data_IF_779856986109
#
_entry.id   IF_779856986109
#
_cell.length_a   1.000
_cell.length_b   1.000
_cell.length_c   1.000
_cell.angle_alpha   90.00
_cell.angle_beta   90.00
_cell.angle_gamma   90.00
#
_symmetry.space_group_name_H-M   'P 1'
#
loop_
_entity.id
_entity.type
_entity.pdbx_description
1 polymer ?
#
# COMPACT_ATOMS: atom_id res chain seq x y z
N UNK A 1 67.48 -12.71 -46.17
CA UNK A 1 65.42 -12.88 -45.87
C UNK A 1 64.72 -12.44 -47.10
N UNK A 2 64.18 -13.30 -47.84
CA UNK A 2 63.39 -12.84 -48.92
C UNK A 2 62.17 -11.60 -48.62
N UNK A 3 61.87 -10.66 -49.50
CA UNK A 3 61.05 -9.82 -49.53
C UNK A 3 59.61 -10.83 -48.91
N UNK A 4 59.04 -11.91 -49.99
CA UNK A 4 58.63 -12.91 -49.74
C UNK A 4 58.31 -13.55 -48.56
N UNK A 5 58.94 -13.73 -47.65
CA UNK A 5 58.86 -14.70 -46.41
C UNK A 5 58.51 -13.45 -45.63
N UNK A 6 58.90 -12.18 -45.64
CA UNK A 6 58.71 -10.90 -44.57
C UNK A 6 56.86 -10.68 -44.91
N UNK A 7 56.41 -10.79 -45.99
CA UNK A 7 55.03 -10.60 -46.76
C UNK A 7 54.27 -12.15 -45.94
N UNK A 8 54.71 -12.76 -45.94
CA UNK A 8 53.87 -13.82 -45.14
C UNK A 8 53.77 -14.07 -43.65
N UNK A 9 55.08 -13.49 -42.98
CA UNK A 9 55.03 -13.00 -41.85
C UNK A 9 54.27 -12.34 -41.16
N UNK A 10 54.01 -11.50 -42.25
CA UNK A 10 53.26 -10.03 -41.95
C UNK A 10 51.97 -10.79 -42.09
N UNK A 11 51.24 -11.14 -42.80
CA UNK A 11 49.72 -11.83 -43.37
C UNK A 11 49.52 -12.61 -42.28
N UNK A 12 50.34 -13.41 -41.77
CA UNK A 12 50.25 -14.30 -40.51
C UNK A 12 50.12 -13.76 -39.55
N UNK A 13 50.69 -12.32 -38.83
CA UNK A 13 50.70 -11.86 -37.56
C UNK A 13 49.29 -10.44 -37.68
N UNK A 14 48.98 -10.46 -39.07
CA UNK A 14 47.51 -9.54 -39.23
C UNK A 14 46.53 -10.64 -39.20
N UNK A 15 46.36 -11.66 -39.42
CA UNK A 15 45.33 -12.38 -39.09
C UNK A 15 45.45 -13.10 -38.02
N UNK A 16 46.71 -13.00 -37.14
CA UNK A 16 46.31 -13.39 -35.40
C UNK A 16 45.64 -12.30 -34.96
N UNK A 17 45.92 -10.65 -35.28
CA UNK A 17 45.29 -9.91 -34.71
C UNK A 17 43.71 -9.47 -34.94
N UNK A 18 43.39 -10.55 -35.93
CA UNK A 18 41.58 -10.03 -36.39
C UNK A 18 40.73 -11.24 -35.59
N UNK A 19 41.65 -11.96 -34.95
CA UNK A 19 41.23 -13.20 -33.99
C UNK A 19 41.11 -12.69 -32.34
N UNK A 20 41.22 -11.03 -32.12
CA UNK A 20 40.82 -10.83 -31.12
C UNK A 20 39.07 -10.70 -31.00
N UNK A 21 38.88 -12.27 -30.89
CA UNK A 21 37.48 -11.89 -30.41
C UNK A 21 36.95 -10.87 -29.36
N UNK A 22 36.02 -9.68 -29.68
CA UNK A 22 35.38 -9.29 -28.91
C UNK A 22 34.78 -10.31 -28.10
N UNK A 23 35.39 -10.84 -27.07
CA UNK A 23 34.27 -11.38 -26.42
C UNK A 23 33.80 -10.61 -25.66
N UNK A 24 32.40 -10.55 -26.23
CA UNK A 24 31.08 -9.78 -25.53
C UNK A 24 30.58 -10.48 -23.95
N UNK A 25 31.79 -9.38 -23.20
CA UNK A 25 31.60 -10.41 -21.91
C UNK A 25 30.46 -10.29 -21.37
N UNK A 26 29.58 -11.01 -21.40
CA UNK A 26 28.17 -11.00 -21.16
C UNK A 26 28.09 -11.11 -19.52
N UNK A 27 27.83 -9.77 -18.99
CA UNK A 27 27.80 -9.45 -18.01
C UNK A 27 27.24 -10.72 -16.64
N UNK A 28 26.25 -11.52 -17.60
CA UNK A 28 25.46 -12.42 -17.58
C UNK A 28 26.16 -13.87 -16.47
N UNK A 29 27.16 -14.15 -17.71
CA UNK A 29 27.84 -15.63 -17.70
C UNK A 29 27.61 -15.82 -16.25
N UNK A 30 27.40 -17.30 -16.61
CA UNK A 30 27.03 -17.97 -15.19
C UNK A 30 26.09 -17.97 -13.96
N UNK A 31 25.29 -16.81 -14.32
CA UNK A 31 24.05 -16.34 -13.60
C UNK A 31 22.71 -16.92 -13.60
N UNK A 32 21.63 -17.34 -13.19
CA UNK A 32 20.50 -17.62 -13.57
C UNK A 32 19.68 -16.29 -13.45
N UNK A 33 18.43 -15.85 -14.51
CA UNK A 33 17.68 -15.41 -14.46
C UNK A 33 16.41 -15.84 -13.38
N UNK A 34 16.23 -14.68 -12.74
CA UNK A 34 14.42 -15.22 -12.09
C UNK A 34 13.63 -13.90 -12.41
N UNK A 35 12.61 -14.63 -12.69
CA UNK A 35 11.87 -13.21 -13.31
C UNK A 35 11.00 -13.29 -11.83
N UNK A 36 9.77 -12.43 -11.52
CA UNK A 36 8.91 -12.37 -10.65
C UNK A 36 8.07 -11.35 -11.73
N UNK A 37 6.64 -12.11 -11.51
CA UNK A 37 5.20 -11.45 -11.95
C UNK A 37 4.76 -10.99 -10.72
N UNK A 38 4.96 -9.34 -9.83
CA UNK A 38 4.04 -9.02 -9.36
C UNK A 38 2.33 -9.10 -9.79
N UNK A 39 1.30 -9.72 -8.90
CA UNK A 39 0.09 -8.55 -8.99
C UNK A 39 -0.16 -7.97 -8.45
N UNK A 40 -1.43 -7.04 -8.43
CA UNK A 40 -1.89 -6.42 -7.15
C UNK A 40 -3.26 -7.60 -6.60
N UNK A 41 -3.58 -6.99 -5.18
CA UNK A 41 -5.03 -8.34 -5.55
C UNK A 41 -5.97 -7.97 -6.49
N UNK A 42 -6.31 -9.04 -7.23
CA UNK A 42 -7.19 -9.01 -7.57
C UNK A 42 -8.70 -8.35 -7.02
N UNK A 43 -9.06 -7.12 -7.11
CA UNK A 43 -10.32 -6.47 -6.56
C UNK A 43 -11.54 -7.02 -7.33
N UNK A 44 -12.46 -8.11 -6.96
CA UNK A 44 -13.27 -8.82 -7.48
C UNK A 44 -15.15 -7.66 -7.81
N UNK A 45 -14.64 -6.26 -7.57
CA UNK A 45 -15.64 -5.58 -7.79
C UNK A 45 -16.25 -5.27 -9.45
N UNK A 46 -16.95 -6.40 -10.15
CA UNK A 46 -17.76 -6.43 -11.06
C UNK A 46 -19.30 -5.10 -11.16
N UNK A 47 -18.70 -4.38 -10.31
CA UNK A 47 -19.69 -3.43 -9.75
C UNK A 47 -19.50 -2.17 -9.45
N UNK A 48 -18.64 -1.07 -9.68
CA UNK A 48 -18.78 -0.09 -9.21
C UNK A 48 -17.41 0.21 -8.58
N UNK A 49 -16.67 1.40 -9.15
CA UNK A 49 -15.32 1.85 -8.72
C UNK A 49 -15.49 1.96 -7.12
N UNK A 50 -15.13 1.13 -6.03
CA UNK A 50 -14.76 1.16 -4.78
C UNK A 50 -13.34 1.67 -4.70
N UNK A 51 -13.66 2.67 -3.82
CA UNK A 51 -12.56 3.29 -2.92
C UNK A 51 -11.62 2.61 -2.01
N UNK A 52 -10.59 2.63 -2.09
CA UNK A 52 -9.75 1.73 -1.88
C UNK A 52 -9.57 0.01 -2.99
N UNK A 53 -10.15 0.30 -3.94
CA UNK A 53 -9.76 -0.97 -4.67
C UNK A 53 -7.81 -0.96 -5.34
N UNK A 54 -7.51 -0.44 -4.78
CA UNK A 54 -5.55 -1.14 -4.90
C UNK A 54 -5.43 -0.43 -6.21
N UNK A 55 -6.35 0.04 -7.46
CA UNK A 55 -6.24 0.22 -8.29
C UNK A 55 -5.40 1.61 -8.77
N UNK A 56 -4.85 2.29 -7.63
CA UNK A 56 -4.18 3.38 -7.62
C UNK A 56 -2.34 3.23 -8.05
N UNK A 57 -2.19 2.05 -7.15
CA UNK A 57 -0.64 1.58 -7.10
C UNK A 57 -0.19 1.34 -8.82
N UNK A 58 0.89 1.66 -9.17
CA UNK A 58 1.13 2.20 -10.31
C UNK A 58 2.78 1.73 -10.24
N UNK A 59 3.21 1.73 -9.28
CA UNK A 59 4.58 1.57 -9.65
C UNK A 59 5.10 0.39 -8.24
N UNK A 60 6.21 -0.65 -8.57
CA UNK A 60 7.10 -1.24 -7.61
C UNK A 60 8.58 -1.02 -7.66
N UNK A 61 8.82 -1.14 -6.57
CA UNK A 61 10.02 -1.12 -6.16
C UNK A 61 10.41 -2.97 -5.44
N UNK A 62 11.56 -3.13 -5.66
CA UNK A 62 11.96 -4.52 -5.76
C UNK A 62 13.28 -4.99 -4.68
N UNK A 63 13.66 -5.73 -4.13
CA UNK A 63 15.04 -6.25 -3.70
C UNK A 63 15.55 -7.40 -3.50
N UNK A 64 16.83 -7.70 -3.17
CA UNK A 64 17.04 -8.90 -3.48
C UNK A 64 18.19 -8.87 -1.81
N UNK A 65 17.77 -10.06 -1.10
CA UNK A 65 18.84 -10.40 -0.07
C UNK A 65 19.36 -11.92 -0.35
N UNK A 66 20.42 -11.80 0.07
CA UNK A 66 21.09 -13.19 0.34
C UNK A 66 20.52 -14.10 1.42
N UNK A 67 20.84 -14.86 1.96
CA UNK A 67 21.01 -16.27 3.09
C UNK A 67 21.08 -15.33 4.30
N UNK A 68 21.85 -14.47 4.33
CA UNK A 68 22.15 -13.65 5.89
C UNK A 68 21.10 -12.16 5.64
N UNK A 69 20.15 -12.09 5.07
CA UNK A 69 19.32 -10.81 5.21
C UNK A 69 20.54 -9.74 4.75
N UNK A 70 21.52 -9.66 4.03
CA UNK A 70 21.91 -8.85 3.34
C UNK A 70 21.63 -8.40 2.03
N UNK A 71 21.56 -7.05 1.56
CA UNK A 71 20.76 -6.62 0.05
C UNK A 71 22.11 -7.04 -0.91
N UNK A 72 21.98 -7.62 -1.79
CA UNK A 72 22.75 -7.79 -2.96
C UNK A 72 23.04 -7.26 -3.48
N UNK A 73 24.16 -6.42 -3.70
CA UNK A 73 24.39 -4.74 -3.97
C UNK A 73 23.89 -4.92 -6.30
N UNK A 74 23.47 -3.57 -6.41
CA UNK A 74 23.13 -3.70 -7.70
C UNK A 74 21.86 -4.33 -8.30
N UNK A 75 21.33 -5.00 -7.06
CA UNK A 75 20.23 -5.65 -7.65
C UNK A 75 18.58 -4.94 -7.13
N UNK A 76 18.63 -3.84 -6.26
CA UNK A 76 17.35 -2.95 -6.33
C UNK A 76 17.30 -2.65 -7.90
N UNK A 77 15.91 -2.49 -7.96
CA UNK A 77 14.94 -2.36 -8.78
C UNK A 77 13.99 -1.16 -8.66
N UNK A 78 13.62 -0.01 -9.08
CA UNK A 78 12.58 0.97 -8.64
C UNK A 78 11.78 1.79 -10.20
N UNK A 79 10.93 2.08 -10.16
CA UNK A 79 10.06 2.45 -11.10
C UNK A 79 9.94 1.90 -11.99
N UNK A 80 9.43 0.28 -11.04
CA UNK A 80 8.84 -0.84 -12.58
C UNK A 80 7.35 -0.50 -12.27
N UNK A 81 6.58 0.17 -13.73
CA UNK A 81 5.21 0.16 -13.90
C UNK A 81 4.09 -0.92 -13.89
N UNK A 82 3.25 -1.03 -13.04
CA UNK A 82 2.36 -1.69 -13.42
C UNK A 82 1.58 -1.62 -14.88
N UNK A 83 1.28 -2.33 -15.29
CA UNK A 83 0.65 -3.11 -16.91
C UNK A 83 -0.98 -2.84 -16.29
N UNK A 84 -2.10 -2.80 -17.50
CA UNK A 84 -2.96 -2.47 -17.49
C UNK A 84 -3.86 -3.53 -16.84
N UNK A 85 -3.06 -4.92 -16.44
CA UNK A 85 -3.53 -6.14 -15.90
C UNK A 85 -3.00 -5.60 -14.15
N UNK A 86 -2.63 -5.12 -13.64
CA UNK A 86 -2.12 -5.08 -12.15
C UNK A 86 -1.04 -5.63 -11.97
N UNK A 87 -0.37 -5.65 -13.14
CA UNK A 87 0.84 -6.88 -13.00
C UNK A 87 2.16 -5.91 -13.33
N UNK A 88 3.29 -6.30 -12.85
CA UNK A 88 4.73 -5.84 -13.18
C UNK A 88 5.10 -6.62 -12.74
N UNK A 89 6.98 -6.85 -13.98
CA UNK A 89 7.75 -7.83 -13.94
C UNK A 89 8.93 -7.39 -14.08
N UNK A 90 9.78 -7.92 -12.78
CA UNK A 90 11.27 -7.85 -12.58
C UNK A 90 11.89 -8.91 -12.74
N UNK A 91 13.09 -8.93 -12.70
CA UNK A 91 14.36 -9.69 -13.45
C UNK A 91 15.74 -9.53 -12.48
N UNK A 92 15.91 -10.45 -11.30
CA UNK A 92 17.14 -10.58 -10.78
C UNK A 92 18.33 -11.79 -12.09
N UNK A 93 19.52 -11.42 -11.78
CA UNK A 93 20.50 -12.39 -11.99
C UNK A 93 21.65 -12.82 -10.70
N UNK A 94 21.12 -13.67 -10.63
CA UNK A 94 21.76 -14.70 -9.38
C UNK A 94 22.58 -15.84 -9.85
N UNK A 95 23.87 -15.81 -8.55
CA UNK A 95 24.33 -17.03 -8.57
C UNK A 95 24.03 -18.29 -7.91
N UNK A 96 23.83 -19.24 -9.29
CA UNK A 96 23.46 -20.00 -8.62
C UNK A 96 23.71 -21.02 -7.51
N UNK A 97 23.10 -22.35 -7.05
CA UNK A 97 23.77 -22.58 -5.44
C UNK A 97 23.61 -22.13 -3.91
N UNK A 98 22.67 -21.04 -4.50
CA UNK A 98 22.25 -20.24 -3.20
C UNK A 98 21.06 -19.60 -2.54
N UNK A 99 20.42 -19.56 -1.81
CA UNK A 99 19.15 -19.10 -1.52
C UNK A 99 19.14 -17.81 -1.44
N UNK A 100 18.19 -17.22 -1.93
CA UNK A 100 17.78 -15.75 -1.74
C UNK A 100 16.57 -15.57 -1.37
N UNK A 101 16.51 -14.04 -0.98
CA UNK A 101 14.81 -13.68 -0.64
C UNK A 101 15.05 -12.31 -1.35
N UNK A 102 13.44 -12.15 -1.27
CA UNK A 102 12.97 -10.89 -1.73
C UNK A 102 11.63 -10.01 -1.27
N UNK A 103 12.01 -8.77 -1.35
CA UNK A 103 10.94 -7.99 -1.05
C UNK A 103 10.24 -7.01 -2.35
N UNK A 104 9.21 -6.67 -2.04
CA UNK A 104 8.50 -6.21 -2.99
C UNK A 104 7.60 -4.80 -2.34
N UNK A 105 7.33 -4.00 -2.89
CA UNK A 105 6.72 -2.74 -2.09
C UNK A 105 6.43 -1.85 -3.50
N UNK A 106 4.43 -1.54 -3.35
CA UNK A 106 3.94 -1.10 -4.26
C UNK A 106 3.04 -0.20 -3.97
N UNK A 107 3.16 1.29 -4.81
CA UNK A 107 2.48 2.48 -4.11
C UNK A 107 2.42 2.93 -5.50
N UNK A 108 1.29 4.61 -5.58
CA UNK A 108 1.60 5.16 -6.51
C UNK A 108 2.95 6.10 -6.60
N UNK A 109 2.94 6.24 -7.89
CA UNK A 109 4.43 7.20 -8.28
C UNK A 109 4.19 8.75 -7.78
N UNK A 110 3.25 9.16 -7.28
CA UNK A 110 3.17 10.66 -7.14
C UNK A 110 3.23 10.87 -5.81
N UNK A 111 2.82 9.73 -5.04
CA UNK A 111 2.63 10.04 -3.56
C UNK A 111 4.04 10.28 -2.98
N UNK A 112 3.79 10.97 -1.72
CA UNK A 112 5.26 11.76 -1.09
C UNK A 112 5.09 11.57 0.20
N UNK A 113 4.36 10.68 0.87
CA UNK A 113 4.08 10.19 1.68
C UNK A 113 4.80 8.75 2.23
N UNK A 114 5.38 8.04 1.25
CA UNK A 114 6.37 6.80 1.07
C UNK A 114 8.01 7.32 0.55
N UNK A 115 8.87 6.78 1.39
CA UNK A 115 10.16 6.98 0.78
C UNK A 115 10.63 5.25 0.92
N UNK A 116 10.50 4.23 -0.40
CA UNK A 116 10.75 3.41 -0.35
C UNK A 116 12.04 2.53 -0.88
N UNK A 117 13.32 3.87 -0.88
CA UNK A 117 14.62 3.83 -0.94
C UNK A 117 15.47 3.40 0.06
N UNK A 118 15.18 2.32 0.73
CA UNK A 118 15.52 1.55 1.61
C UNK A 118 14.80 0.88 2.43
N UNK A 119 15.12 -0.63 2.67
CA UNK A 119 14.65 -1.97 3.44
C UNK A 119 13.78 -1.33 4.74
N UNK A 120 13.75 -0.35 5.35
CA UNK A 120 13.07 0.26 5.98
C UNK A 120 12.15 1.44 5.49
N UNK A 121 11.45 1.02 4.83
CA UNK A 121 9.95 2.41 4.04
C UNK A 121 9.88 3.84 5.04
N UNK A 122 10.50 4.62 4.92
CA UNK A 122 9.46 5.77 5.56
C UNK A 122 8.18 6.13 5.21
N UNK A 123 7.61 6.14 6.32
CA UNK A 123 6.35 7.13 6.24
C UNK A 123 6.03 8.16 6.62
N UNK A 124 5.42 9.13 5.61
CA UNK A 124 5.18 10.45 6.71
C UNK A 124 3.79 10.78 6.76
N UNK A 125 3.60 11.45 8.29
CA UNK A 125 2.35 12.02 8.34
C UNK A 125 1.63 13.56 8.67
N UNK A 126 2.68 14.38 7.53
CA UNK A 126 2.95 15.34 7.59
C UNK A 126 2.24 16.16 6.96
N UNK A 127 1.36 17.33 7.32
CA UNK A 127 0.80 18.23 6.55
C UNK A 127 0.38 18.54 5.03
N UNK A 128 1.62 18.74 4.16
CA UNK A 128 1.82 18.81 3.11
C UNK A 128 1.62 17.11 2.61
N UNK A 129 0.92 16.00 2.78
CA UNK A 129 1.81 14.46 2.80
C UNK A 129 0.26 13.57 3.10
N UNK A 130 -0.04 14.65 4.28
CA UNK A 130 -1.33 13.64 4.71
C UNK A 130 -3.06 14.18 5.05
N UNK A 131 -3.13 13.82 3.54
CA UNK A 131 -4.68 14.27 3.58
C UNK A 131 -5.87 13.81 3.40
N UNK A 132 -7.05 13.88 3.73
CA UNK A 132 -7.92 12.86 4.18
C UNK A 132 -8.84 12.21 2.95
N UNK A 133 -8.97 11.51 2.24
CA UNK A 133 -9.59 10.63 1.16
C UNK A 133 -8.50 11.12 0.09
N UNK A 134 -7.49 10.83 0.45
CA UNK A 134 -6.44 10.42 -0.68
C UNK A 134 -5.68 8.82 -0.83
N UNK A 135 -6.62 8.21 -1.77
CA UNK A 135 -6.07 7.36 -2.63
C UNK A 135 -5.03 6.91 -3.29
N UNK A 136 -4.65 7.98 -3.17
CA UNK A 136 -2.96 7.14 -3.98
C UNK A 136 -1.83 6.88 -2.70
N UNK A 137 -2.29 6.61 -1.39
CA UNK A 137 -1.64 6.42 -0.18
C UNK A 137 -2.37 4.70 -0.17
N UNK A 138 -2.98 4.18 -0.63
CA UNK A 138 -2.63 2.66 -0.96
C UNK A 138 -1.28 2.11 -1.39
N UNK A 139 -0.70 1.15 -0.28
CA UNK A 139 0.62 0.31 -0.69
C UNK A 139 0.31 -0.55 -0.52
N UNK A 140 1.17 -1.60 -0.91
CA UNK A 140 1.34 -3.08 -1.09
C UNK A 140 2.89 -3.59 -1.00
N UNK A 141 2.49 -4.85 -0.29
CA UNK A 141 4.29 -5.68 0.11
C UNK A 141 4.26 -7.05 -0.39
N UNK A 142 4.97 -7.54 -0.75
CA UNK A 142 5.20 -8.53 -0.78
C UNK A 142 6.17 -9.29 -0.34
N UNK A 143 6.81 -11.05 0.15
CA UNK A 143 7.98 -11.34 0.22
C UNK A 143 8.10 -13.04 0.11
N UNK A 144 9.07 -13.10 -0.76
CA UNK A 144 9.87 -14.29 -0.65
C UNK A 144 10.39 -14.68 0.07
N UNK A 145 10.58 -15.59 1.42
CA UNK A 145 11.48 -15.95 2.25
C UNK A 145 12.51 -16.40 2.06
N UNK A 146 12.79 -17.44 0.79
CA UNK A 146 14.09 -18.91 0.48
C UNK A 146 13.54 -18.85 -0.85
N UNK A 147 14.31 -18.95 -2.04
CA UNK A 147 14.42 -19.15 -3.04
C UNK A 147 15.30 -19.93 -3.78
N UNK A 148 15.89 -21.20 -3.55
CA UNK A 148 16.66 -21.86 -4.03
C UNK A 148 17.40 -21.64 -5.65
N UNK A 149 18.00 -20.83 -5.81
CA UNK A 149 18.41 -20.76 -7.31
C UNK A 149 19.28 -21.61 -7.71
N UNK A 150 18.73 -22.95 -8.61
CA UNK A 150 19.82 -24.44 -8.95
C UNK A 150 20.31 -23.45 -10.27
N UNK A 151 21.18 -24.42 -10.81
CA UNK A 151 22.10 -24.67 -11.83
C UNK A 151 21.44 -24.47 -13.02
N UNK A 152 20.45 -25.14 -12.92
CA UNK A 152 18.94 -24.97 -14.61
C UNK A 152 18.12 -23.76 -14.68
N UNK A 153 18.66 -23.42 -15.67
CA UNK A 153 17.69 -22.79 -16.67
C UNK A 153 17.02 -21.06 -15.85
N UNK A 154 16.05 -20.69 -16.40
CA UNK A 154 15.53 -19.31 -16.13
C UNK A 154 14.11 -19.71 -14.91
N UNK A 155 14.25 -18.67 -13.96
CA UNK A 155 12.92 -19.04 -12.82
C UNK A 155 11.72 -18.11 -13.20
N UNK A 156 10.83 -18.55 -13.40
CA UNK A 156 9.80 -17.75 -12.76
C UNK A 156 8.55 -17.98 -11.77
N UNK A 157 8.55 -16.64 -11.21
CA UNK A 157 7.53 -16.76 -9.93
C UNK A 157 6.49 -15.67 -10.16
N UNK A 158 5.36 -16.03 -9.33
CA UNK A 158 4.07 -15.14 -9.32
C UNK A 158 4.04 -15.04 -8.02
N UNK A 159 3.75 -13.70 -7.58
CA UNK A 159 3.80 -13.37 -6.69
C UNK A 159 2.57 -12.21 -6.56
N UNK A 160 1.84 -12.68 -5.51
CA UNK A 160 0.38 -11.61 -5.24
C UNK A 160 0.83 -10.77 -3.84
N UNK A 161 0.89 -9.53 -4.32
CA UNK A 161 1.01 -7.99 -2.76
C UNK A 161 -0.03 -8.23 -2.59
N UNK A 162 -0.18 -7.96 -1.17
CA UNK A 162 -1.00 -7.87 0.30
C UNK A 162 -0.96 -5.97 0.82
N UNK A 163 -1.95 -5.94 1.12
CA UNK A 163 -2.04 -4.43 1.78
C UNK A 163 -1.43 -4.49 3.27
N UNK A 164 -0.50 -3.86 3.76
CA UNK A 164 -0.51 -3.57 4.98
C UNK A 164 -0.41 -2.84 6.12
N UNK A 165 -1.10 -1.54 5.45
CA UNK A 165 -1.71 -0.42 5.56
C UNK A 165 -3.02 -1.11 6.63
N UNK A 166 -3.53 -0.19 7.50
CA UNK A 166 -5.41 -0.09 7.70
C UNK A 166 -5.82 1.05 7.19
N UNK A 167 -6.82 0.86 6.39
CA UNK A 167 -7.88 1.41 5.87
C UNK A 167 -9.11 2.42 6.91
N UNK A 168 -9.25 3.38 7.22
CA UNK A 168 -10.16 4.10 7.79
C UNK A 168 -11.22 4.57 7.09
N UNK A 169 -13.00 4.60 7.35
CA UNK A 169 -13.87 5.26 6.66
C UNK A 169 -14.84 5.95 7.32
N UNK A 170 -15.30 6.27 7.33
CA UNK A 170 -16.45 7.15 7.83
C UNK A 170 -17.37 7.65 6.65
N UNK A 171 -18.73 7.12 7.32
CA UNK A 171 -19.71 7.27 6.20
C UNK A 171 -20.95 7.33 6.66
N UNK A 172 -22.11 7.32 6.33
CA UNK A 172 -23.39 7.99 6.77
C UNK A 172 -25.14 7.01 5.98
N UNK A 173 -25.49 6.46 6.75
CA UNK A 173 -26.20 6.32 6.00
C UNK A 173 -27.26 6.74 5.14
N UNK A 174 -27.96 5.97 4.37
CA UNK A 174 -28.53 6.88 3.19
C UNK A 174 -29.88 7.85 3.99
N UNK A 175 -30.77 6.79 4.72
CA UNK A 175 -31.69 7.92 5.92
C UNK A 175 -31.07 8.95 6.21
N UNK A 176 -30.00 8.66 6.79
CA UNK A 176 -28.96 9.78 7.78
C UNK A 176 -28.37 10.75 6.80
N UNK A 177 -27.90 11.04 5.61
CA UNK A 177 -27.91 11.91 4.59
C UNK A 177 -29.00 12.45 4.35
N UNK A 178 -30.50 11.78 3.91
CA UNK A 178 -31.36 12.48 3.29
C UNK A 178 -32.14 13.55 4.49
N UNK A 179 -32.17 12.85 5.99
CA UNK A 179 -32.62 13.62 6.95
C UNK A 179 -31.73 14.91 7.04
N UNK A 180 -30.21 14.78 7.08
CA UNK A 180 -29.28 15.94 7.19
C UNK A 180 -29.74 17.02 5.82
N UNK A 181 -29.94 16.40 5.03
CA UNK A 181 -30.47 17.63 3.65
C UNK A 181 -31.34 18.28 3.84
N UNK A 182 -32.66 17.35 4.17
CA UNK A 182 -33.47 18.20 4.85
C UNK A 182 -33.57 18.96 6.06
N UNK A 183 -32.85 18.94 7.20
CA UNK A 183 -32.31 19.82 8.21
C UNK A 183 -31.66 21.15 7.41
N UNK A 184 -31.74 21.32 5.75
CA UNK A 184 -31.05 21.96 5.26
C UNK A 184 -29.33 22.25 5.48
N UNK A 185 -28.60 21.03 5.51
CA UNK A 185 -27.23 20.27 5.67
C UNK A 185 -27.02 19.80 4.14
N UNK A 186 -26.32 19.94 3.68
CA UNK A 186 -25.52 19.14 2.28
C UNK A 186 -24.36 19.02 2.24
N UNK A 187 -24.25 17.68 2.83
CA UNK A 187 -22.38 17.35 3.13
C UNK A 187 -21.58 17.79 2.01
N UNK A 188 -22.31 17.51 0.86
CA UNK A 188 -21.72 17.79 -0.44
C UNK A 188 -20.87 19.15 -0.30
N UNK A 189 -21.19 19.90 0.38
CA UNK A 189 -20.81 21.25 0.36
C UNK A 189 -19.85 21.87 1.52
N UNK A 190 -18.88 20.75 1.94
CA UNK A 190 -18.07 20.28 3.15
C UNK A 190 -16.86 19.43 2.81
N UNK A 191 -15.64 19.92 3.17
CA UNK A 191 -14.44 19.05 3.29
C UNK A 191 -14.33 18.43 4.35
N UNK A 192 -13.50 17.16 4.60
CA UNK A 192 -14.06 16.65 5.89
C UNK A 192 -12.18 15.95 5.82
N UNK A 193 -12.14 16.54 7.58
CA UNK A 193 -10.61 16.12 7.95
C UNK A 193 -10.99 14.80 9.14
N UNK A 194 -10.12 13.61 9.16
CA UNK A 194 -10.34 13.29 10.07
C UNK A 194 -8.69 13.09 11.18
N UNK A 195 -9.47 13.04 12.14
CA UNK A 195 -8.32 12.97 13.36
C UNK A 195 -8.25 11.57 13.98
N UNK A 196 -7.41 10.81 14.31
CA UNK A 196 -7.52 9.88 15.35
C UNK A 196 -6.61 9.85 16.41
N UNK A 197 -6.81 9.98 17.07
CA UNK A 197 -6.31 9.62 19.26
C UNK A 197 -5.64 8.63 19.22
N UNK A 198 -4.97 8.02 20.03
CA UNK A 198 -4.64 7.09 20.55
C UNK A 198 -5.21 6.59 21.83
N UNK A 199 -6.33 5.58 22.24
CA UNK A 199 -6.96 5.22 23.14
C UNK A 199 -6.83 4.46 23.57
N UNK A 200 -5.54 3.41 23.77
CA UNK A 200 -5.27 2.42 24.27
C UNK A 200 -3.49 2.61 24.77
N UNK A 201 -2.97 1.36 25.24
CA UNK A 201 -1.49 1.61 25.24
C UNK A 201 -0.35 1.34 24.61
N UNK A 202 -0.75 0.59 22.71
CA UNK A 202 -0.29 0.62 22.21
C UNK A 202 0.15 1.86 20.85
N UNK A 203 1.18 1.95 20.47
CA UNK A 203 1.04 2.62 19.50
C UNK A 203 0.11 2.73 18.44
N UNK A 204 -0.43 4.07 18.25
CA UNK A 204 -1.44 3.66 16.57
C UNK A 204 -1.40 3.60 15.48
N UNK A 205 0.27 4.26 15.48
CA UNK A 205 0.48 3.95 14.03
C UNK A 205 2.32 4.02 14.16
N UNK A 206 3.12 3.86 12.68
CA UNK A 206 4.46 3.72 12.89
C UNK A 206 5.24 4.70 11.68
N UNK A 207 5.94 5.34 11.92
CA UNK A 207 6.76 6.13 11.05
C UNK A 207 7.98 4.90 10.11
N UNK A 208 8.14 4.14 9.68
CA UNK A 208 8.76 3.05 9.46
C UNK A 208 7.89 1.61 9.14
N UNK A 209 8.50 1.03 7.90
CA UNK A 209 7.81 -0.09 7.70
C UNK A 209 9.26 -0.99 6.89
N UNK A 210 9.46 -2.33 7.65
CA UNK A 210 10.11 -3.11 6.94
C UNK A 210 9.84 -4.30 6.17
N UNK A 211 10.50 -3.92 5.26
CA UNK A 211 9.79 -4.95 4.05
C UNK A 211 10.53 -6.28 4.20
N UNK A 212 11.33 -6.62 4.55
CA UNK A 212 11.70 -7.52 5.35
C UNK A 212 10.99 -8.73 6.03
N UNK A 213 10.56 -8.02 7.05
CA UNK A 213 9.21 -8.52 8.08
C UNK A 213 7.89 -8.38 7.61
N UNK A 214 7.44 -7.36 6.94
CA UNK A 214 6.38 -7.15 6.24
C UNK A 214 5.58 -6.77 7.58
N UNK A 215 6.23 -5.99 8.32
CA UNK A 215 5.72 -4.89 9.70
C UNK A 215 6.18 -3.63 9.62
N UNK A 216 5.44 -2.80 10.50
CA UNK A 216 5.79 -1.82 11.53
C UNK A 216 7.30 -2.26 11.91
N UNK A 217 7.84 -1.09 11.94
CA UNK A 217 9.27 -1.66 12.80
C UNK A 217 9.39 -1.38 14.07
N UNK A 218 8.91 -2.44 14.64
CA UNK A 218 8.25 -2.26 16.27
C UNK A 218 9.95 -2.34 17.01
N UNK A 219 10.87 -2.46 17.20
CA UNK A 219 12.39 -2.60 17.31
C UNK A 219 12.30 -0.81 17.94
N UNK A 220 11.97 -0.20 17.38
CA UNK A 220 11.97 1.44 18.00
C UNK A 220 11.33 2.07 18.16
N UNK A 221 10.74 2.23 19.45
CA UNK A 221 9.87 3.40 19.89
C UNK A 221 9.57 4.65 19.37
N UNK A 222 11.13 5.26 18.52
CA UNK A 222 10.94 6.07 18.13
C UNK A 222 10.19 6.60 16.90
N UNK A 223 9.85 5.08 16.41
CA UNK A 223 8.81 5.51 15.13
C UNK A 223 7.17 5.25 15.30
N UNK A 224 7.07 5.46 16.53
CA UNK A 224 5.47 5.20 17.24
C UNK A 224 4.77 6.50 16.90
N UNK A 225 3.85 6.49 16.61
CA UNK A 225 2.75 8.00 16.58
C UNK A 225 1.33 7.39 17.43
N UNK A 226 1.51 8.66 18.46
CA UNK A 226 -0.25 8.27 18.88
C UNK A 226 -1.13 8.89 18.95
N UNK A 227 -1.05 9.98 17.73
CA UNK A 227 -1.93 10.96 17.07
C UNK A 227 -1.35 10.92 15.33
N UNK A 228 -3.10 11.19 14.40
CA UNK A 228 -3.08 11.42 13.60
C UNK A 228 -3.85 12.21 12.88
N UNK A 229 -3.65 13.24 12.19
CA UNK A 229 -4.56 14.49 11.67
C UNK A 229 -4.29 13.79 10.15
N UNK A 230 -5.29 13.30 9.29
CA UNK A 230 -5.73 13.69 7.74
C UNK A 230 -5.88 15.02 7.74
N UNK A 231 -5.75 16.36 6.87
CA UNK A 231 -5.66 17.35 6.75
C UNK A 231 -7.15 17.37 5.72
N UNK A 232 -7.75 18.60 6.09
CA UNK A 232 -9.48 18.84 5.13
C UNK A 232 -9.13 18.66 3.50
N UNK A 233 -9.66 17.64 3.37
CA UNK A 233 -9.83 17.45 2.02
C UNK A 233 -11.48 17.56 1.73
N UNK A 234 -11.74 18.04 0.11
CA UNK A 234 -12.79 17.34 -0.63
C UNK A 234 -13.47 15.80 -0.72
N UNK A 235 -14.69 15.44 0.02
CA UNK A 235 -15.41 14.81 0.12
C UNK A 235 -15.26 13.34 -1.40
N UNK A 236 -15.05 12.83 -1.18
CA UNK A 236 -16.16 12.04 -2.35
C UNK A 236 -17.45 12.07 -2.35
N UNK A 237 -17.72 12.18 -3.77
CA UNK A 237 -19.29 12.35 -3.77
C UNK A 237 -19.32 10.97 -4.53
N UNK A 238 -19.15 10.08 -3.60
CA UNK A 238 -19.15 8.61 -4.17
C UNK A 238 -20.18 7.98 -2.64
N UNK A 239 -20.75 6.57 -3.02
CA UNK A 239 -21.67 5.52 -2.08
C UNK A 239 -20.70 4.44 -1.83
N UNK A 240 -20.11 4.36 -0.38
CA UNK A 240 -19.56 3.08 0.02
C UNK A 240 -20.62 1.98 -0.18
N UNK A 241 -20.11 0.74 -0.88
CA UNK A 241 -21.24 -0.15 -0.61
C UNK A 241 -20.51 -1.27 0.40
N UNK A 242 -21.19 -1.48 1.57
CA UNK A 242 -20.79 -2.64 2.08
C UNK A 242 -21.81 -3.59 2.36
N UNK A 243 -21.38 -5.00 1.95
CA UNK A 243 -22.46 -5.74 1.42
C UNK A 243 -23.68 -5.28 0.59
N UNK A 244 -25.16 -5.44 0.63
CA UNK A 244 -26.65 -4.81 0.18
C UNK A 244 -26.60 -3.76 0.31
N UNK A 245 -25.78 -2.72 1.15
CA UNK A 245 -26.21 -1.70 1.98
C UNK A 245 -24.99 -0.63 1.38
N UNK A 246 -25.57 0.85 1.07
CA UNK A 246 -24.79 1.76 0.12
C UNK A 246 -24.72 3.35 1.34
N UNK A 247 -23.75 3.45 1.68
CA UNK A 247 -23.51 5.17 2.73
C UNK A 247 -22.90 5.95 1.81
N UNK A 248 -23.31 6.83 2.72
CA UNK A 248 -22.34 8.16 1.85
C UNK A 248 -21.05 8.08 2.69
N UNK A 249 -20.35 8.85 1.73
CA UNK A 249 -19.07 8.55 1.93
C UNK A 249 -18.62 10.02 2.58
N UNK A 250 -17.73 10.13 4.01
CA UNK A 250 -17.96 11.27 4.38
C UNK A 250 -15.82 11.71 4.64
N UNK A 251 -15.50 10.42 5.23
CA UNK A 251 -14.13 10.41 5.23
C UNK A 251 -13.40 9.46 4.97
N UNK A 252 -12.02 9.10 4.36
CA UNK A 252 -11.27 7.89 4.42
C UNK A 252 -10.09 8.36 4.66
N UNK A 253 -9.02 7.42 5.07
CA UNK A 253 -7.13 7.82 5.42
C UNK A 253 -6.72 6.06 5.76
N UNK A 254 -5.51 6.02 4.88
CA UNK A 254 -4.35 4.98 5.68
C UNK A 254 -3.19 5.17 6.34
N UNK A 255 -3.09 4.50 7.31
CA UNK A 255 -2.12 4.60 8.18
C UNK A 255 -1.42 2.74 8.44
N UNK A 256 -0.27 3.13 9.03
CA UNK A 256 0.20 2.07 9.03
C UNK A 256 0.48 1.44 10.53
N UNK A 257 -0.41 1.16 10.99
CA UNK A 257 -0.52 0.47 12.39
C UNK A 257 0.20 -1.36 12.74
N UNK A 258 0.25 -1.86 13.96
CA UNK A 258 0.39 -2.97 13.66
C UNK A 258 0.12 -3.78 12.93
N UNK A 259 1.02 -4.99 11.87
CA UNK A 259 -0.14 -5.92 11.20
C UNK A 259 -0.72 -7.12 12.17
N UNK A 260 0.04 -7.33 13.43
CA UNK A 260 -0.12 -8.45 14.01
C UNK A 260 -1.08 -8.04 15.31
N UNK A 261 -1.24 -7.38 15.96
CA UNK A 261 -1.56 -6.39 16.69
C UNK A 261 -2.65 -5.53 16.41
N UNK A 262 -3.83 -5.53 17.32
CA UNK A 262 -4.90 -4.34 17.52
C UNK A 262 -4.53 -3.25 17.96
N UNK A 263 -4.39 -2.27 17.53
CA UNK A 263 -4.84 -0.56 18.34
C UNK A 263 -5.51 -0.05 18.24
N UNK A 264 -6.04 0.68 19.52
CA UNK A 264 -7.27 1.43 19.44
C UNK A 264 -7.06 3.03 19.60
N UNK A 265 -8.00 3.65 18.92
CA UNK A 265 -8.02 5.30 18.71
C UNK A 265 -9.14 5.47 18.69
N UNK A 266 -9.70 6.82 19.27
CA UNK A 266 -10.78 7.92 19.26
C UNK A 266 -10.26 8.85 17.85
N UNK A 267 -11.79 8.34 17.68
CA UNK A 267 -11.95 9.11 15.98
C UNK A 267 -12.16 10.27 16.09
N UNK A 268 -12.19 11.27 15.38
CA UNK A 268 -13.16 12.53 15.35
C UNK A 268 -12.87 12.91 14.04
N UNK A 269 -14.44 12.94 13.16
CA UNK A 269 -14.14 13.98 12.42
C UNK A 269 -14.92 15.24 11.72
N UNK A 270 -14.40 15.92 11.32
CA UNK A 270 -14.39 17.26 11.29
C UNK A 270 -14.88 17.50 10.19
N UNK A 271 -15.69 18.06 9.45
CA UNK A 271 -16.79 19.29 8.48
C UNK A 271 -16.80 20.11 8.13
N UNK A 272 -15.85 21.08 7.28
CA UNK A 272 -15.68 21.99 6.98
C UNK A 272 -16.22 22.77 5.50
N UNK A 273 -17.33 23.77 6.30
CA UNK A 273 -18.20 24.00 5.25
C UNK A 273 -17.38 25.04 4.18
N UNK A 274 -17.05 24.26 2.83
CA UNK A 274 -16.25 24.81 1.39
C UNK A 274 -16.57 26.55 1.49
N UNK A 275 -17.55 27.24 1.66
CA UNK A 275 -18.11 28.87 1.32
C UNK A 275 -18.42 29.54 2.87
N UNK A 276 -18.16 28.96 3.94
CA UNK A 276 -18.22 29.58 5.13
C UNK A 276 -17.88 28.63 6.19
N UNK A 277 -16.39 29.48 6.32
CA UNK A 277 -15.34 28.83 7.65
C UNK A 277 -15.80 28.94 9.17
N UNK A 278 -17.39 29.66 9.02
CA UNK A 278 -17.51 29.40 10.65
C UNK A 278 -18.95 28.12 11.26
N UNK A 279 -19.00 27.45 9.48
CA UNK A 279 -19.95 26.27 9.86
C UNK A 279 -18.83 25.05 10.19
N UNK A 280 -18.89 24.59 10.81
CA UNK A 280 -17.75 22.96 11.42
C UNK A 280 -19.11 22.65 12.30
N UNK A 281 -18.77 21.10 11.30
CA UNK A 281 -19.81 20.28 12.14
C UNK A 281 -18.45 19.16 12.76
N UNK A 282 -18.68 18.58 14.13
CA UNK A 282 -17.46 18.04 15.07
C UNK A 282 -18.32 16.33 15.40
N UNK A 283 -17.46 15.64 15.25
CA UNK A 283 -17.99 14.20 15.12
C UNK A 283 -16.89 13.37 15.91
N UNK A 284 -17.45 13.29 16.81
CA UNK A 284 -16.27 12.70 18.41
C UNK A 284 -17.26 10.94 18.51
N UNK A 285 -16.27 10.68 18.09
CA UNK A 285 -16.67 9.01 17.83
C UNK A 285 -16.99 8.65 19.44
N UNK A 286 -15.66 8.72 20.25
CA UNK A 286 -15.75 8.28 21.76
C UNK A 286 -16.91 8.85 22.88
N UNK A 287 -17.96 10.02 22.17
CA UNK A 287 -19.22 10.46 23.02
C UNK A 287 -20.36 9.87 22.23
N UNK A 288 -19.97 8.87 21.10
CA UNK A 288 -21.06 8.50 20.75
C UNK A 288 -21.86 7.00 21.11
N UNK A 289 -20.72 6.56 22.20
CA UNK A 289 -20.88 5.03 22.21
C UNK A 289 -19.61 4.20 22.92
N UNK A 290 -19.39 3.05 23.56
CA UNK A 290 -18.94 2.61 24.23
C UNK A 290 -17.61 1.64 23.94
N UNK A 291 -18.09 1.55 22.18
CA UNK A 291 -16.75 0.74 21.30
C UNK A 291 -15.80 1.84 20.65
N UNK A 292 -14.87 1.54 21.30
CA UNK A 292 -13.75 2.41 20.81
C UNK A 292 -13.07 1.64 19.28
N UNK A 293 -13.03 2.20 18.52
CA UNK A 293 -12.59 1.82 16.71
C UNK A 293 -11.44 0.74 17.23
N UNK A 294 -11.40 0.09 16.48
CA UNK A 294 -9.83 -0.81 16.52
C UNK A 294 -9.46 -1.00 15.44
N UNK A 295 -8.09 -0.85 15.23
CA UNK A 295 -7.18 -0.40 13.79
C UNK A 295 -6.31 -1.57 13.82
N UNK A 296 -5.94 -2.37 12.62
CA UNK A 296 -4.83 -3.18 12.28
C UNK A 296 -4.27 -3.16 10.95
N UNK A 297 -3.10 -3.44 11.16
CA UNK A 297 -2.61 -3.64 9.61
C UNK A 297 -3.34 -4.72 8.46
N UNK A 298 -3.97 -4.59 7.22
CA UNK A 298 -4.68 -5.10 6.46
C UNK A 298 -6.14 -5.73 6.89
N UNK A 299 -6.39 -4.38 7.54
CA UNK A 299 -7.69 -4.48 7.67
C UNK A 299 -8.36 -2.92 7.82
N UNK A 300 -9.89 -2.97 7.08
CA UNK A 300 -10.60 -2.12 6.66
C UNK A 300 -11.54 -1.47 7.98
N UNK A 301 -11.73 -0.48 9.02
CA UNK A 301 -12.46 0.03 9.67
C UNK A 301 -13.67 1.06 9.30
N UNK A 302 -14.80 0.51 9.04
CA UNK A 302 -15.60 1.46 9.02
C UNK A 302 -16.48 2.18 10.06
N UNK A 303 -16.64 3.05 9.95
CA UNK A 303 -17.42 3.87 11.17
C UNK A 303 -18.67 4.53 10.11
N UNK A 304 -20.01 3.99 10.46
CA UNK A 304 -21.29 4.43 10.24
C UNK A 304 -22.01 4.97 11.01
N UNK A 305 -22.14 6.20 10.43
CA UNK A 305 -23.24 7.14 10.96
C UNK A 305 -24.65 7.18 10.76
N UNK A 306 -25.69 7.44 11.26
CA UNK A 306 -26.60 7.00 11.47
C UNK A 306 -27.84 8.48 11.12
N UNK A 307 -26.95 9.61 11.46
CA UNK A 307 -27.39 10.95 11.13
C UNK A 307 -26.32 12.08 11.87
N UNK A 308 -26.12 13.46 11.70
CA UNK A 308 -25.80 13.99 11.81
C UNK A 308 -25.97 14.82 12.64
N UNK A 309 -27.07 15.03 13.54
CA UNK A 309 -27.77 15.59 14.31
C UNK A 309 -27.21 15.23 15.74
N UNK A 310 -28.32 15.86 16.77
CA UNK A 310 -28.01 15.99 18.91
C UNK A 310 -28.10 14.38 19.11
N UNK A 311 -28.95 13.34 18.29
CA UNK A 311 -28.90 12.24 19.16
C UNK A 311 -28.18 10.94 18.17
N UNK A 312 -27.41 11.85 17.18
CA UNK A 312 -26.20 10.74 16.77
C UNK A 312 -25.67 8.99 17.16
N UNK A 313 -25.85 7.84 16.78
CA UNK A 313 -25.72 6.97 17.10
C UNK A 313 -24.66 6.24 15.74
N UNK A 314 -23.74 5.55 15.91
CA UNK A 314 -22.95 4.98 14.63
C UNK A 314 -22.38 3.49 15.26
N UNK A 315 -22.23 2.95 13.90
CA UNK A 315 -21.80 1.63 14.22
C UNK A 315 -20.69 1.07 13.51
N UNK A 316 -19.61 0.44 14.31
CA UNK A 316 -18.47 0.33 13.92
C UNK A 316 -18.15 -1.41 12.87
N UNK A 317 -17.71 -1.18 11.85
CA UNK A 317 -17.88 -2.62 10.48
C UNK A 317 -16.36 -2.46 10.60
N UNK A 318 -15.30 -3.66 11.05
CA UNK A 318 -14.31 -4.10 10.89
C UNK A 318 -14.94 -5.38 9.17
N UNK A 319 -14.30 -4.77 8.37
CA UNK A 319 -13.56 -5.71 7.40
C UNK A 319 -12.13 -6.39 7.45
N UNK A 320 -12.64 -7.51 7.67
CA UNK A 320 -11.16 -8.46 8.06
C UNK A 320 -10.61 -8.73 6.95
N UNK A 321 -10.87 -8.57 5.84
CA UNK A 321 -10.49 -9.33 4.36
C UNK A 321 -10.44 -8.60 3.55
N UNK A 322 -9.70 -7.17 3.55
CA UNK A 322 -9.66 -6.43 3.04
C UNK A 322 -8.95 -6.13 1.43
N UNK A 323 -8.16 -7.54 1.55
CA UNK A 323 -8.17 -7.82 0.04
C UNK A 323 -9.16 -8.92 -0.49
N UNK A 324 -9.85 -9.14 0.78
CA UNK A 324 -10.98 -10.57 -0.13
C UNK A 324 -12.00 -9.80 0.08
N UNK A 325 -13.40 -9.31 -1.16
CA UNK A 325 -14.48 -8.42 -1.23
C UNK A 325 -15.55 -8.99 -0.52
N UNK A 326 -15.95 -10.03 0.00
CA UNK A 326 -17.32 -11.24 0.83
C UNK A 326 -17.54 -11.17 1.70
N UNK A 327 -16.35 -10.69 3.21
CA UNK A 327 -17.04 -10.72 3.78
C UNK A 327 -17.39 -8.93 4.95
N UNK A 328 -18.31 -8.71 4.59
CA UNK A 328 -19.04 -7.38 4.84
C UNK A 328 -19.91 -7.88 6.51
N UNK A 329 -19.91 -7.47 7.45
CA UNK A 329 -20.55 -7.70 9.29
C UNK A 329 -21.50 -6.96 8.82
N UNK A 330 -22.57 -6.36 9.65
CA UNK A 330 -23.65 -5.78 9.66
C UNK A 330 -23.07 -5.24 11.61
N UNK A 331 -24.02 -3.85 11.83
CA UNK A 331 -24.15 -3.85 13.07
C UNK A 331 -24.52 -4.76 14.34
N UNK A 332 -24.66 -5.73 13.89
CA UNK A 332 -25.34 -7.03 15.04
C UNK A 332 -24.11 -8.39 14.72
N UNK A 333 -22.80 -7.75 14.04
CA UNK A 333 -22.00 -8.22 14.17
C UNK A 333 -21.85 -9.82 13.24
N UNK A 334 -22.96 -9.81 12.80
CA UNK A 334 -23.34 -11.00 11.47
C UNK A 334 -22.76 -10.65 10.14
N UNK A 335 -22.17 -11.70 9.57
CA UNK A 335 -22.06 -11.18 8.11
C UNK A 335 -23.43 -10.77 7.15
N UNK A 336 -22.92 -9.98 6.45
CA UNK A 336 -24.36 -9.23 5.95
C UNK A 336 -24.51 -9.91 4.99
N UNK A 337 -25.14 -11.36 4.78
CA UNK A 337 -25.59 -12.31 4.47
C UNK A 337 -26.47 -12.03 2.51
N UNK A 338 -25.56 -12.73 1.32
CA UNK A 338 -26.33 -12.42 0.46
C UNK A 338 -27.83 -12.15 -0.17
#
# INVERSE_FOLDING_TARGET
MNKKSILYLMTLAALFLLASCTQDDDPYAGKVKVTFIAHLPETLSLDSRAIGDGTKANELFFWVYDERNQEVNDMYQHNVQFNNNSTATVSAYLTPGHVYKFAFWAQHKDIQCYDPRAALVDISYLEDHDVCNDELRDAFWGWIPDLYVDVAGEITQNIVLTRRLAQVNVGITESGFNNALAAGVDLRDYDSELIIEQAGTKPLAYTKFDVRQGNASMANVNYAIDFLDFWPAPMPDEWLKIGKKQYFYLAMSYFQPDVLEETTGNVILMLYHKTNPNKVIEIDFSQLGSNIPTFRGTKRTNLILDGITTDVTFNVVIDENFDNLDYNYGPDGNPLGD
#
